data_IF_707012986627
#
_entry.id   IF_707012986627
#
_cell.length_a   1.000
_cell.length_b   1.000
_cell.length_c   1.000
_cell.angle_alpha   90.00
_cell.angle_beta   90.00
_cell.angle_gamma   90.00
#
_symmetry.space_group_name_H-M   'P 1'
#
loop_
_entity.id
_entity.type
_entity.pdbx_description
1 polymer ?
#
# COMPACT_ATOMS: atom_id res chain seq x y z
N UNK A 1 -27.84 -13.88 -31.63
CA UNK A 1 -26.50 -12.63 -31.50
C UNK A 1 -27.07 -11.81 -30.63
N UNK A 2 -26.84 -12.00 -29.29
CA UNK A 2 -27.67 -11.53 -27.77
C UNK A 2 -26.93 -12.02 -26.60
N UNK A 3 -25.91 -12.54 -26.67
CA UNK A 3 -24.99 -12.11 -25.23
C UNK A 3 -23.89 -11.25 -25.51
N UNK A 4 -23.61 -10.53 -26.30
CA UNK A 4 -21.92 -10.49 -26.10
C UNK A 4 -21.94 -8.58 -26.18
N UNK A 5 -22.81 -8.07 -26.32
CA UNK A 5 -23.69 -6.86 -25.84
C UNK A 5 -23.13 -6.19 -24.49
N UNK A 6 -23.56 -7.17 -24.07
CA UNK A 6 -24.26 -6.51 -22.48
C UNK A 6 -22.26 -6.49 -21.78
N UNK A 7 -21.32 -7.52 -22.28
CA UNK A 7 -20.20 -7.20 -21.57
C UNK A 7 -19.14 -5.77 -21.94
N UNK A 8 -19.62 -5.45 -22.94
CA UNK A 8 -18.48 -4.44 -23.28
C UNK A 8 -19.05 -3.22 -22.87
N UNK A 9 -20.37 -2.97 -22.58
CA UNK A 9 -21.13 -1.51 -22.23
C UNK A 9 -20.13 -1.72 -20.36
N UNK A 10 -20.15 -2.75 -20.07
CA UNK A 10 -19.43 -2.58 -18.43
C UNK A 10 -17.79 -2.05 -18.86
N UNK A 11 -17.40 -2.06 -19.91
CA UNK A 11 -15.44 -2.10 -20.16
C UNK A 11 -15.99 -0.32 -20.45
N UNK A 12 -16.58 -0.34 -21.17
CA UNK A 12 -16.81 1.44 -21.55
C UNK A 12 -17.10 2.20 -20.28
N UNK A 13 -17.93 2.19 -19.57
CA UNK A 13 -18.49 2.22 -18.29
C UNK A 13 -17.28 2.92 -16.79
N UNK A 14 -16.22 1.40 -17.66
CA UNK A 14 -14.65 1.78 -16.43
C UNK A 14 -13.89 2.90 -17.07
N UNK A 15 -13.65 3.04 -18.99
CA UNK A 15 -13.00 4.12 -19.19
C UNK A 15 -13.38 5.22 -19.34
N UNK A 16 -15.02 5.46 -19.66
CA UNK A 16 -15.76 6.92 -19.25
C UNK A 16 -16.19 7.37 -17.40
N UNK A 17 -15.63 6.54 -16.58
CA UNK A 17 -15.30 6.83 -14.58
C UNK A 17 -14.03 7.15 -14.94
N UNK A 18 -12.67 7.22 -15.56
CA UNK A 18 -11.49 7.49 -15.43
C UNK A 18 -11.47 8.87 -15.73
N UNK A 19 -11.77 9.14 -17.13
CA UNK A 19 -12.19 10.34 -17.84
C UNK A 19 -13.02 11.34 -16.98
N UNK A 20 -14.27 10.99 -16.51
CA UNK A 20 -14.76 11.72 -15.89
C UNK A 20 -14.70 12.32 -14.51
N UNK A 21 -13.56 11.93 -13.95
CA UNK A 21 -13.34 12.21 -12.81
C UNK A 21 -12.21 13.82 -13.15
N UNK A 22 -12.20 14.00 -14.32
CA UNK A 22 -11.22 15.01 -14.40
C UNK A 22 -11.61 16.33 -14.77
N UNK A 23 -13.01 16.57 -15.43
CA UNK A 23 -13.58 17.91 -16.16
C UNK A 23 -14.73 18.33 -15.12
N UNK A 24 -14.56 19.20 -14.06
CA UNK A 24 -16.04 19.75 -14.11
C UNK A 24 -15.58 21.60 -13.51
N UNK A 25 -16.02 22.23 -14.33
CA UNK A 25 -16.22 23.56 -14.30
C UNK A 25 -14.84 25.27 -14.02
N UNK A 26 -14.25 25.88 -14.27
CA UNK A 26 -15.11 26.97 -14.63
C UNK A 26 -14.38 27.90 -15.93
N UNK A 27 -15.48 28.23 -16.66
CA UNK A 27 -15.32 29.44 -17.52
C UNK A 27 -14.55 30.95 -16.92
N UNK A 28 -13.30 31.66 -17.07
CA UNK A 28 -13.51 32.93 -16.91
C UNK A 28 -12.59 33.59 -18.65
N UNK A 29 -13.18 35.00 -18.62
CA UNK A 29 -12.55 35.91 -19.60
C UNK A 29 -10.89 35.38 -19.47
N UNK A 30 -10.71 36.16 -21.28
CA UNK A 30 -9.76 36.73 -21.78
C UNK A 30 -9.35 38.43 -21.43
N UNK A 31 -8.09 38.45 -20.29
CA UNK A 31 -7.46 39.35 -20.90
C UNK A 31 -6.09 39.31 -20.58
N UNK A 32 -5.22 40.36 -21.68
CA UNK A 32 -4.22 40.39 -22.05
C UNK A 32 -2.91 40.48 -20.76
N UNK A 33 -2.07 40.17 -20.48
CA UNK A 33 -1.07 41.29 -19.76
C UNK A 33 0.36 40.43 -20.34
N UNK A 34 1.13 41.27 -20.58
CA UNK A 34 2.18 41.63 -20.94
C UNK A 34 3.75 41.23 -20.06
N UNK A 35 4.48 40.27 -20.91
CA UNK A 35 6.00 39.86 -20.92
C UNK A 35 6.81 40.68 -20.19
N UNK A 36 7.43 40.26 -18.45
CA UNK A 36 8.85 40.56 -18.56
C UNK A 36 9.81 39.87 -19.40
N UNK A 37 11.26 40.58 -19.08
CA UNK A 37 12.26 40.25 -20.25
C UNK A 37 12.85 39.05 -19.34
N UNK A 38 14.10 38.36 -19.84
CA UNK A 38 14.96 37.39 -19.16
C UNK A 38 16.09 38.13 -18.77
N UNK A 39 16.63 37.70 -17.44
CA UNK A 39 17.73 38.12 -16.69
C UNK A 39 18.88 36.72 -16.70
N UNK A 40 19.97 37.63 -17.32
CA UNK A 40 20.96 35.87 -18.28
C UNK A 40 21.69 36.12 -16.79
N UNK A 41 22.24 35.43 -16.47
CA UNK A 41 22.95 34.99 -15.38
C UNK A 41 24.33 34.06 -16.50
N UNK A 42 25.50 35.33 -16.18
CA UNK A 42 26.81 34.75 -16.95
C UNK A 42 27.45 33.70 -15.57
N UNK A 43 27.42 32.68 -15.75
CA UNK A 43 28.70 31.75 -14.84
C UNK A 43 30.28 31.80 -15.65
N UNK A 44 31.00 32.65 -14.74
CA UNK A 44 32.16 32.49 -14.84
C UNK A 44 32.85 31.45 -13.60
N UNK A 45 33.00 30.89 -13.91
CA UNK A 45 34.18 29.34 -13.39
C UNK A 45 35.39 30.27 -13.27
N UNK A 46 35.94 30.38 -11.71
CA UNK A 46 37.51 30.48 -11.08
C UNK A 46 37.87 29.39 -10.63
N UNK A 47 38.70 28.74 -10.97
CA UNK A 47 39.98 27.26 -10.11
C UNK A 47 40.05 27.96 -8.80
N UNK A 48 40.22 27.20 -7.92
CA UNK A 48 40.26 27.23 -6.54
C UNK A 48 41.58 26.68 -6.29
N UNK A 49 42.04 27.80 -5.51
CA UNK A 49 43.80 27.35 -5.55
C UNK A 49 44.46 27.09 -3.73
N UNK A 50 44.61 26.48 -3.63
CA UNK A 50 44.85 26.10 -1.60
C UNK A 50 45.80 27.74 -1.45
N UNK A 51 45.65 27.96 -0.23
CA UNK A 51 46.48 28.48 0.51
C UNK A 51 45.55 29.05 1.51
N UNK A 52 46.64 28.46 3.10
CA UNK A 52 46.43 28.53 4.68
C UNK A 52 45.91 29.82 4.93
N UNK A 53 45.00 30.35 5.62
CA UNK A 53 44.98 31.71 6.12
C UNK A 53 44.28 30.94 7.67
N UNK A 54 44.67 31.63 8.93
CA UNK A 54 44.32 31.35 9.97
C UNK A 54 42.82 31.42 10.62
N UNK A 55 42.49 30.77 11.59
CA UNK A 55 40.76 30.69 12.08
C UNK A 55 41.16 32.35 13.12
N UNK A 56 40.27 33.46 12.80
CA UNK A 56 39.91 34.08 13.74
C UNK A 56 38.75 34.01 13.97
N UNK A 57 38.27 33.66 15.69
CA UNK A 57 36.98 33.27 16.05
C UNK A 57 36.49 34.86 16.11
N UNK A 58 35.58 34.50 15.47
CA UNK A 58 34.48 35.58 15.73
C UNK A 58 32.95 34.64 16.41
N UNK A 59 32.54 35.33 17.36
CA UNK A 59 31.42 35.08 18.57
C UNK A 59 29.96 35.46 17.30
N UNK A 60 29.97 34.44 16.88
CA UNK A 60 28.63 34.62 16.13
C UNK A 60 27.30 34.35 17.54
N UNK A 61 26.81 35.94 17.37
CA UNK A 61 25.80 36.18 18.00
C UNK A 61 24.84 35.19 17.52
N UNK A 62 24.04 34.64 19.37
CA UNK A 62 22.74 33.92 18.90
C UNK A 62 21.81 34.57 18.17
N UNK A 63 21.16 35.04 17.42
CA UNK A 63 19.59 35.78 16.79
C UNK A 63 18.89 34.49 17.19
N UNK A 64 18.24 34.74 18.42
CA UNK A 64 16.56 34.03 18.59
C UNK A 64 15.31 35.07 17.58
N UNK A 65 15.94 34.21 16.20
CA UNK A 65 14.45 33.90 15.37
C UNK A 65 13.28 33.47 16.40
N UNK A 66 12.40 34.12 16.52
CA UNK A 66 11.53 33.82 17.09
C UNK A 66 10.74 32.35 15.86
N UNK A 67 10.37 31.17 16.78
CA UNK A 67 10.13 30.13 15.87
C UNK A 67 8.97 30.29 14.81
N UNK A 68 8.96 30.70 13.52
CA UNK A 68 8.33 30.85 12.32
C UNK A 68 7.24 30.03 12.59
N UNK A 69 6.07 30.57 12.79
CA UNK A 69 4.89 29.35 12.77
C UNK A 69 4.32 29.21 11.27
N UNK A 70 4.80 27.85 11.11
CA UNK A 70 5.21 27.18 9.28
C UNK A 70 3.31 27.10 9.71
N UNK A 71 3.03 27.87 8.07
CA UNK A 71 1.01 27.45 7.50
C UNK A 71 1.96 26.06 6.63
N UNK A 72 0.72 25.27 5.92
CA UNK A 72 -0.15 24.77 5.45
C UNK A 72 0.97 25.37 3.60
N UNK A 73 1.50 24.69 3.03
CA UNK A 73 2.12 25.08 2.13
C UNK A 73 0.63 25.24 0.88
N UNK A 74 1.24 26.22 -0.29
CA UNK A 74 0.25 26.08 -1.01
C UNK A 74 -0.06 24.30 -2.12
N UNK A 75 -1.27 23.97 -2.46
CA UNK A 75 -2.14 22.85 -2.66
C UNK A 75 -1.08 22.94 -3.92
N UNK A 76 -0.30 21.61 -4.22
CA UNK A 76 0.66 21.31 -5.61
C UNK A 76 -0.72 20.78 -6.52
N UNK A 77 -0.74 20.89 -7.58
CA UNK A 77 -1.02 20.23 -8.61
C UNK A 77 -0.68 19.05 -9.47
N UNK A 78 -1.29 17.63 -9.77
CA UNK A 78 -0.62 16.47 -10.48
C UNK A 78 -0.37 16.79 -11.88
N UNK A 79 -0.86 17.81 -12.43
CA UNK A 79 -1.07 18.19 -13.45
C UNK A 79 -0.03 19.26 -13.97
N UNK A 80 0.68 19.76 -12.88
CA UNK A 80 1.73 20.74 -13.00
C UNK A 80 3.05 19.78 -13.43
N UNK A 81 3.12 18.32 -13.58
CA UNK A 81 4.15 17.43 -13.79
C UNK A 81 3.64 16.10 -14.63
N UNK A 82 4.81 16.07 -15.59
CA UNK A 82 4.59 15.03 -16.89
C UNK A 82 4.95 13.89 -16.51
N UNK A 83 5.39 13.75 -15.43
CA UNK A 83 6.59 11.86 -14.72
C UNK A 83 6.62 12.56 -13.06
N UNK A 84 6.54 11.64 -12.25
CA UNK A 84 6.78 11.69 -10.57
C UNK A 84 8.09 12.96 -10.76
N UNK A 85 7.02 14.23 -9.50
CA UNK A 85 8.39 14.42 -8.87
C UNK A 85 9.70 14.10 -8.51
N UNK A 86 10.90 14.78 -8.79
CA UNK A 86 12.04 14.46 -7.28
C UNK A 86 12.17 15.63 -7.08
N UNK A 87 12.56 14.98 -5.21
CA UNK A 87 13.06 15.84 -4.42
C UNK A 87 14.07 15.64 -3.87
N UNK A 88 15.11 16.33 -3.34
CA UNK A 88 15.74 16.23 -2.68
C UNK A 88 15.84 15.29 -1.22
N UNK A 89 14.32 15.37 -0.95
CA UNK A 89 14.17 14.40 0.60
C UNK A 89 13.44 13.04 0.12
N UNK A 90 13.50 12.90 -1.06
CA UNK A 90 12.54 11.80 -1.93
C UNK A 90 12.98 10.62 -1.35
N UNK A 91 14.10 10.38 -0.40
CA UNK A 91 14.36 9.13 0.50
C UNK A 91 14.51 9.63 1.49
N UNK A 92 13.57 10.36 2.00
CA UNK A 92 13.56 10.74 4.08
C UNK A 92 12.30 10.16 4.24
N UNK A 93 12.30 9.75 5.28
CA UNK A 93 11.06 8.80 5.85
C UNK A 93 10.77 9.00 7.43
N UNK A 94 9.97 9.00 8.22
CA UNK A 94 9.81 8.73 9.32
C UNK A 94 10.39 7.36 9.97
N UNK A 95 11.09 7.41 10.75
CA UNK A 95 11.39 6.24 11.54
C UNK A 95 11.14 6.39 13.28
N UNK A 96 10.69 4.57 14.07
CA UNK A 96 10.42 4.95 14.98
C UNK A 96 11.80 4.47 15.88
N UNK A 97 11.46 4.75 16.98
CA UNK A 97 13.05 4.51 17.55
C UNK A 97 12.56 3.53 18.91
N UNK A 98 13.87 1.93 19.52
CA UNK A 98 14.13 1.77 18.90
C UNK A 98 14.10 0.65 17.85
N UNK A 99 14.73 0.02 16.71
CA UNK A 99 14.18 -0.75 16.15
C UNK A 99 13.99 -2.23 17.16
N UNK A 100 12.68 -3.17 16.19
CA UNK A 100 12.40 -4.62 17.05
C UNK A 100 13.58 -5.10 17.27
N UNK A 101 13.58 -5.26 18.11
CA UNK A 101 14.70 -6.65 18.96
C UNK A 101 14.24 -7.81 18.89
N UNK A 102 14.75 -9.03 17.96
CA UNK A 102 14.28 -10.38 17.88
C UNK A 102 15.39 -11.08 18.29
N UNK A 103 14.82 -11.99 18.95
CA UNK A 103 15.61 -13.15 19.40
C UNK A 103 15.64 -14.35 18.47
N UNK A 104 14.68 -14.24 17.36
CA UNK A 104 14.93 -15.37 16.36
C UNK A 104 15.99 -15.28 16.09
N UNK A 105 16.39 -16.65 15.35
CA UNK A 105 17.73 -16.90 14.41
C UNK A 105 17.57 -16.64 13.13
N UNK A 106 16.16 -17.29 12.86
CA UNK A 106 15.57 -17.33 11.17
C UNK A 106 15.12 -16.23 11.02
N UNK A 107 15.12 -14.60 11.72
CA UNK A 107 14.59 -13.42 10.89
C UNK A 107 15.26 -12.74 10.16
N UNK A 108 14.37 -12.63 8.76
CA UNK A 108 15.06 -12.30 8.08
C UNK A 108 15.73 -10.89 8.30
N UNK A 109 15.24 -10.07 9.46
CA UNK A 109 16.16 -9.28 10.02
C UNK A 109 17.96 -9.53 9.83
N UNK A 110 18.10 -10.35 9.86
CA UNK A 110 19.36 -10.93 9.93
C UNK A 110 20.00 -11.08 8.86
N UNK A 111 19.33 -11.15 7.93
CA UNK A 111 19.45 -11.31 6.22
C UNK A 111 20.64 -11.01 6.23
N UNK A 112 22.31 -11.39 5.64
CA UNK A 112 23.01 -11.59 4.67
C UNK A 112 22.98 -10.57 3.11
N UNK A 113 22.40 -10.37 2.62
CA UNK A 113 21.96 -9.89 1.48
C UNK A 113 22.37 -8.89 1.24
N UNK A 114 23.55 -8.13 0.84
CA UNK A 114 23.53 -6.55 0.55
C UNK A 114 22.47 -6.64 0.15
N UNK A 115 21.84 -6.52 -0.92
CA UNK A 115 21.20 -5.57 -1.67
C UNK A 115 19.58 -5.47 -0.83
N UNK A 116 19.01 -6.44 0.07
CA UNK A 116 18.08 -6.67 0.75
C UNK A 116 18.37 -5.26 1.96
N UNK A 117 19.99 -5.86 2.86
CA UNK A 117 20.32 -4.99 3.84
C UNK A 117 20.01 -3.27 3.45
N UNK A 118 20.20 -2.93 2.59
CA UNK A 118 20.63 -1.52 1.95
C UNK A 118 19.05 -1.00 1.72
N UNK A 119 18.13 -1.70 1.11
CA UNK A 119 16.61 -1.52 0.65
C UNK A 119 15.97 -1.21 2.27
N UNK A 120 16.29 -2.47 3.27
CA UNK A 120 15.14 -2.49 4.05
C UNK A 120 15.75 -1.82 5.65
N UNK A 121 14.83 -0.99 5.63
CA UNK A 121 15.07 0.29 7.15
C UNK A 121 13.86 -0.70 7.91
N UNK A 122 14.66 -1.11 9.12
CA UNK A 122 14.31 -1.90 10.00
C UNK A 122 12.87 -1.24 10.94
N UNK A 123 13.45 0.18 11.14
CA UNK A 123 12.50 1.44 11.90
C UNK A 123 11.74 2.01 11.37
N UNK A 124 11.25 1.55 10.08
CA UNK A 124 10.58 2.59 8.98
C UNK A 124 8.86 2.72 9.94
N UNK A 125 8.43 3.99 10.20
CA UNK A 125 7.59 4.09 10.47
C UNK A 125 6.23 3.46 9.74
N UNK A 126 5.63 2.28 10.82
CA UNK A 126 4.55 1.58 9.49
C UNK A 126 3.15 2.30 9.38
N UNK A 127 2.07 3.04 10.67
CA UNK A 127 1.31 3.29 11.12
C UNK A 127 1.14 5.15 11.20
N UNK A 128 -0.30 5.53 10.53
CA UNK A 128 -0.60 6.86 11.01
C UNK A 128 -1.25 6.83 12.15
N UNK A 129 -1.09 7.82 12.81
CA UNK A 129 -1.80 7.86 14.20
C UNK A 129 -1.83 9.66 14.29
N UNK A 130 -3.12 10.35 15.24
CA UNK A 130 -3.46 11.31 15.37
C UNK A 130 -2.33 12.68 15.39
N UNK A 131 -0.89 12.05 16.21
CA UNK A 131 -0.05 12.83 16.47
C UNK A 131 1.26 12.54 15.56
N UNK A 132 1.18 12.23 14.46
CA UNK A 132 1.65 11.37 13.54
C UNK A 132 2.15 12.36 12.18
N UNK A 133 1.66 13.59 12.26
CA UNK A 133 1.64 14.39 11.08
C UNK A 133 1.34 15.89 12.05
N UNK A 134 2.51 16.61 12.35
CA UNK A 134 3.09 18.31 12.36
C UNK A 134 2.67 19.05 10.97
N UNK A 135 2.92 20.22 11.23
CA UNK A 135 2.80 21.26 9.89
C UNK A 135 4.05 21.10 8.57
N UNK A 136 5.52 20.84 9.41
CA UNK A 136 6.41 20.25 8.52
C UNK A 136 6.09 19.12 8.01
N UNK A 137 5.86 17.96 8.70
CA UNK A 137 5.37 16.69 8.31
C UNK A 137 4.23 16.68 7.17
N UNK A 138 3.42 17.53 7.47
CA UNK A 138 2.07 18.13 6.17
C UNK A 138 2.77 18.55 4.95
N UNK A 139 3.70 19.58 5.02
CA UNK A 139 4.01 20.58 4.37
C UNK A 139 4.85 19.28 3.28
N UNK A 140 6.00 18.30 4.06
CA UNK A 140 6.70 17.60 3.13
C UNK A 140 5.84 16.97 2.49
N UNK A 141 4.93 16.10 3.58
CA UNK A 141 4.10 14.47 2.26
C UNK A 141 3.11 15.59 1.58
N UNK A 142 2.98 16.47 1.41
CA UNK A 142 1.99 17.78 0.52
C UNK A 142 3.04 17.60 -1.06
N UNK A 143 4.71 17.41 -1.23
CA UNK A 143 5.15 16.59 -2.36
C UNK A 143 4.79 16.04 -3.15
N UNK A 144 3.72 14.63 -2.47
CA UNK A 144 3.96 13.73 -2.50
C UNK A 144 2.19 13.02 -3.01
N UNK A 145 2.08 12.55 -4.36
CA UNK A 145 0.73 12.26 -4.92
C UNK A 145 0.57 10.97 -3.60
N UNK A 146 -1.36 11.17 -3.35
CA UNK A 146 -1.90 9.72 -3.07
C UNK A 146 -1.41 8.13 -3.84
N UNK A 147 -1.52 6.90 -2.85
CA UNK A 147 -1.27 7.08 -1.16
C UNK A 147 -0.37 7.16 -0.81
N UNK A 148 0.64 8.27 -1.50
CA UNK A 148 2.15 8.63 -0.67
C UNK A 148 2.73 10.13 -0.03
N UNK A 149 1.60 10.35 -0.30
CA UNK A 149 1.20 11.86 0.82
C UNK A 149 0.10 12.45 0.45
N UNK A 150 0.29 14.04 0.27
CA UNK A 150 -1.48 14.75 0.45
C UNK A 150 -1.27 15.72 -0.65
N UNK A 151 -0.40 15.52 -1.62
CA UNK A 151 -0.47 16.46 -3.00
C UNK A 151 -1.99 16.74 -3.37
N UNK A 152 -2.29 17.67 -4.11
CA UNK A 152 -3.99 17.80 -4.09
C UNK A 152 -4.71 17.71 -2.87
N UNK A 153 -4.45 17.90 -2.03
CA UNK A 153 -5.32 17.88 -0.89
C UNK A 153 -5.29 18.86 0.27
N UNK A 154 -6.62 19.50 0.99
CA UNK A 154 -6.31 20.48 1.69
C UNK A 154 -5.85 19.73 3.28
N UNK A 155 -5.36 20.83 3.88
CA UNK A 155 -5.01 20.45 5.43
C UNK A 155 -6.30 19.99 5.96
N UNK A 156 -6.94 20.48 6.44
CA UNK A 156 -7.98 20.18 6.94
C UNK A 156 -9.04 19.30 6.68
N UNK A 157 -9.16 19.03 5.36
CA UNK A 157 -9.88 18.02 5.07
C UNK A 157 -9.30 16.35 5.53
N UNK A 158 -7.48 16.66 5.20
CA UNK A 158 -7.43 14.93 5.73
C UNK A 158 -7.06 15.47 7.21
N UNK A 159 -7.03 16.02 7.82
CA UNK A 159 -6.49 16.19 9.17
C UNK A 159 -7.55 16.11 10.07
N UNK A 160 -8.75 16.31 9.56
CA UNK A 160 -10.30 16.08 10.45
C UNK A 160 -10.31 14.47 10.20
N UNK A 161 -9.70 13.55 9.52
CA UNK A 161 -10.07 12.00 9.93
C UNK A 161 -8.64 11.74 10.40
N UNK A 162 -7.47 12.68 10.27
CA UNK A 162 -6.22 11.26 10.79
C UNK A 162 -6.05 11.82 12.55
N UNK A 163 -6.43 13.29 12.86
CA UNK A 163 -6.42 13.34 14.24
C UNK A 163 -7.35 12.68 14.81
N UNK A 164 -8.06 11.66 14.08
CA UNK A 164 -9.45 10.77 15.10
C UNK A 164 -8.29 9.94 15.06
N UNK A 165 -7.66 8.96 14.55
CA UNK A 165 -6.85 7.78 14.40
C UNK A 165 -6.36 7.77 15.83
N UNK A 166 -6.43 6.68 16.64
CA UNK A 166 -5.61 6.36 17.54
C UNK A 166 -4.62 6.12 17.33
N UNK A 167 -3.63 6.28 18.68
CA UNK A 167 -2.48 5.42 18.33
C UNK A 167 -2.15 3.94 18.84
N UNK A 168 -2.37 3.24 18.35
CA UNK A 168 -2.03 1.61 18.56
C UNK A 168 -1.88 1.42 19.79
N UNK A 169 -2.93 0.90 20.78
CA UNK A 169 -2.48 -0.08 22.04
C UNK A 169 -1.79 -1.43 22.06
N UNK A 170 -1.78 -1.90 21.50
CA UNK A 170 -1.38 -3.52 20.78
C UNK A 170 -0.36 -3.16 19.68
N UNK A 171 0.71 -3.97 19.50
CA UNK A 171 1.66 -3.99 18.60
C UNK A 171 0.94 -4.82 17.99
N UNK A 172 1.25 -4.88 16.55
CA UNK A 172 0.24 -5.52 15.43
C UNK A 172 0.40 -6.73 15.68
N UNK A 173 1.65 -7.21 15.64
CA UNK A 173 1.97 -9.23 16.14
C UNK A 173 2.98 -8.81 17.44
N UNK A 174 2.49 -10.35 18.51
CA UNK A 174 3.45 -10.53 19.19
C UNK A 174 3.87 -12.09 19.45
N UNK A 175 4.92 -12.33 19.52
CA UNK A 175 5.71 -13.90 19.62
C UNK A 175 4.50 -14.73 20.33
N UNK A 176 4.20 -15.65 20.10
CA UNK A 176 3.52 -16.72 20.71
C UNK A 176 4.04 -17.22 21.82
N UNK A 177 2.76 -17.33 23.16
CA UNK A 177 3.55 -17.86 24.37
C UNK A 177 4.01 -19.11 24.00
N UNK A 178 4.95 -20.00 24.26
CA UNK A 178 5.62 -21.34 24.70
C UNK A 178 6.20 -21.56 22.94
N UNK A 179 6.11 -20.42 22.27
CA UNK A 179 6.99 -20.85 20.57
C UNK A 179 8.06 -20.88 20.81
N UNK A 180 8.77 -21.23 19.32
CA UNK A 180 10.50 -20.95 19.54
C UNK A 180 10.96 -19.75 19.73
N UNK A 181 10.46 -18.59 19.61
CA UNK A 181 10.57 -17.29 19.87
C UNK A 181 10.51 -16.44 18.70
N UNK A 182 9.97 -16.98 17.41
CA UNK A 182 10.04 -16.73 16.13
C UNK A 182 8.89 -15.89 15.68
N UNK A 183 8.27 -14.87 15.00
CA UNK A 183 7.12 -14.74 14.36
C UNK A 183 6.58 -15.33 13.15
N UNK A 184 6.18 -16.35 13.19
CA UNK A 184 6.01 -17.09 11.75
C UNK A 184 4.44 -16.78 11.04
N UNK A 185 4.73 -15.85 9.72
CA UNK A 185 3.42 -15.35 8.91
C UNK A 185 3.16 -16.17 7.72
N UNK A 186 2.30 -16.34 7.64
CA UNK A 186 1.82 -16.70 6.04
C UNK A 186 0.90 -15.48 5.65
N UNK A 187 1.48 -14.83 4.50
CA UNK A 187 0.73 -14.14 3.67
C UNK A 187 -0.11 -14.76 2.24
N UNK A 188 -1.49 -14.34 2.20
CA UNK A 188 -2.46 -15.01 1.46
C UNK A 188 -3.00 -14.20 0.59
N UNK A 189 -2.57 -14.19 -0.45
CA UNK A 189 -3.06 -13.15 -1.90
C UNK A 189 -4.10 -14.06 -2.82
N UNK A 190 -4.97 -13.26 -3.38
CA UNK A 190 -5.95 -13.91 -4.09
C UNK A 190 -5.89 -14.63 -5.57
N UNK A 191 -4.46 -14.75 -5.54
CA UNK A 191 -4.13 -15.49 -7.30
C UNK A 191 -5.00 -16.61 -7.18
N UNK A 192 -5.29 -17.18 -8.75
CA UNK A 192 -5.89 -18.50 -9.02
C UNK A 192 -4.73 -19.64 -8.92
N UNK A 193 -3.30 -19.39 -8.67
CA UNK A 193 -2.49 -20.56 -7.82
C UNK A 193 -2.93 -21.32 -7.39
N UNK A 194 -3.39 -20.48 -5.88
CA UNK A 194 -4.35 -21.73 -4.92
C UNK A 194 -5.12 -22.33 -5.03
N UNK A 195 -5.53 -22.47 -6.40
CA UNK A 195 -7.50 -23.17 -6.54
C UNK A 195 -6.78 -24.98 -6.77
N UNK A 196 -6.85 -25.66 -5.67
CA UNK A 196 -6.75 -26.96 -5.43
C UNK A 196 -4.94 -27.17 -5.41
N UNK A 197 -4.79 -26.65 -4.41
CA UNK A 197 -2.92 -26.28 -4.20
C UNK A 197 -2.93 -27.33 -2.62
N UNK A 198 -3.80 -27.21 -2.03
CA UNK A 198 -4.59 -28.09 -0.75
C UNK A 198 -3.44 -27.15 0.05
N UNK A 199 -3.14 -25.93 0.21
CA UNK A 199 -1.98 -25.32 0.83
C UNK A 199 -2.55 -25.01 2.62
N UNK A 200 -4.16 -25.21 2.19
CA UNK A 200 -4.82 -24.50 3.71
C UNK A 200 -4.26 -24.52 5.19
N UNK A 201 -3.91 -26.14 5.17
CA UNK A 201 -3.16 -26.80 6.86
C UNK A 201 -1.93 -26.08 7.09
N UNK A 202 -1.38 -25.57 5.52
CA UNK A 202 0.22 -24.88 6.06
C UNK A 202 0.26 -23.68 6.20
N UNK A 203 -0.71 -23.18 5.43
CA UNK A 203 -1.29 -21.53 5.95
C UNK A 203 -1.53 -21.76 7.15
N UNK A 204 -2.35 -22.18 7.81
CA UNK A 204 -3.03 -22.35 9.17
C UNK A 204 -2.24 -22.72 10.24
N UNK A 205 -1.18 -23.57 9.93
CA UNK A 205 -0.30 -23.83 10.90
C UNK A 205 0.61 -22.52 11.43
N UNK A 206 0.61 -21.01 10.95
CA UNK A 206 1.18 -20.31 10.98
C UNK A 206 0.76 -19.35 11.90
N UNK A 207 1.40 -18.58 12.61
CA UNK A 207 1.13 -18.10 13.91
C UNK A 207 -0.02 -16.88 13.85
N UNK A 208 0.59 -16.13 12.14
CA UNK A 208 -0.27 -15.38 12.59
C UNK A 208 -0.56 -15.22 10.46
N UNK A 209 -1.71 -15.03 9.91
CA UNK A 209 -2.19 -15.06 8.72
C UNK A 209 -2.75 -13.96 7.99
N UNK A 210 -2.58 -13.01 7.16
CA UNK A 210 -2.61 -11.83 6.72
C UNK A 210 -3.28 -12.34 5.04
N UNK A 211 -4.50 -11.48 5.10
CA UNK A 211 -5.35 -11.85 3.94
C UNK A 211 -5.68 -10.46 3.40
N UNK A 212 -6.12 -10.16 2.55
CA UNK A 212 -6.48 -8.77 1.72
C UNK A 212 -7.96 -8.87 1.02
N UNK A 213 -8.68 -7.88 0.78
CA UNK A 213 -9.60 -7.67 -0.61
C UNK A 213 -10.31 -8.80 -0.08
N UNK A 214 -10.91 -9.18 -1.17
CA UNK A 214 -11.58 -10.48 -1.41
C UNK A 214 -11.18 -11.27 -1.22
N UNK A 215 -10.81 -11.94 0.20
CA UNK A 215 -10.28 -13.14 0.65
C UNK A 215 -11.29 -13.80 1.24
N UNK A 216 -11.52 -14.41 -0.13
CA UNK A 216 -13.13 -15.99 0.07
C UNK A 216 -12.23 -17.26 0.60
N UNK A 217 -12.89 -17.75 1.99
CA UNK A 217 -12.28 -19.03 2.39
C UNK A 217 -13.44 -19.38 2.71
N UNK A 218 -14.49 -19.06 2.54
CA UNK A 218 -16.02 -20.00 2.49
C UNK A 218 -15.97 -21.19 1.31
N UNK A 219 -16.12 -22.45 1.14
CA UNK A 219 -15.27 -23.43 -0.03
C UNK A 219 -14.48 -23.23 -0.08
N UNK A 220 -13.38 -22.84 0.11
CA UNK A 220 -11.87 -23.26 -0.38
C UNK A 220 -10.91 -23.21 0.64
N UNK A 221 -11.30 -23.75 1.69
CA UNK A 221 -10.57 -24.03 2.99
C UNK A 221 -9.49 -24.88 3.05
N UNK A 222 -9.58 -25.76 2.10
CA UNK A 222 -8.31 -26.91 1.70
C UNK A 222 -7.93 -26.25 0.94
N UNK A 223 -7.52 -25.44 0.41
CA UNK A 223 -6.87 -24.29 -0.43
C UNK A 223 -5.74 -23.32 0.27
N UNK A 224 -6.30 -22.59 0.92
CA UNK A 224 -6.49 -21.55 1.75
C UNK A 224 -6.98 -20.92 2.70
N UNK A 225 -6.87 -22.49 3.64
CA UNK A 225 -6.87 -21.98 5.13
C UNK A 225 -8.47 -21.23 5.57
N UNK A 226 -9.10 -21.11 6.84
CA UNK A 226 -9.86 -20.85 7.59
C UNK A 226 -9.01 -19.54 8.38
N UNK A 227 -8.15 -19.26 9.25
CA UNK A 227 -7.42 -18.10 9.82
C UNK A 227 -7.37 -17.08 8.68
N UNK A 228 -7.80 -16.08 10.03
CA UNK A 228 -7.16 -14.69 9.23
C UNK A 228 -6.77 -13.80 10.78
N UNK A 229 -5.63 -12.99 11.31
CA UNK A 229 -5.36 -12.55 12.08
C UNK A 229 -5.08 -11.29 11.66
N UNK A 230 -4.47 -11.02 10.26
CA UNK A 230 -4.34 -9.38 10.01
C UNK A 230 -5.25 -9.26 8.42
N UNK A 231 -6.21 -8.51 8.58
CA UNK A 231 -7.33 -8.06 7.47
C UNK A 231 -6.40 -6.67 6.63
N UNK A 232 -5.62 -6.72 5.37
CA UNK A 232 -5.54 -5.55 4.96
C UNK A 232 -6.73 -5.23 3.73
N UNK A 233 -7.12 -3.90 4.04
CA UNK A 233 -8.35 -3.33 3.35
C UNK A 233 -8.09 -1.73 2.67
N UNK A 234 -8.66 -1.13 1.79
CA UNK A 234 -9.32 0.12 1.67
C UNK A 234 -10.30 0.51 1.36
N UNK A 235 -11.04 1.63 1.82
CA UNK A 235 -12.76 1.79 2.05
C UNK A 235 -13.48 1.20 0.51
N UNK A 236 -12.14 1.13 -1.03
CA UNK A 236 -12.63 0.46 -1.87
C UNK A 236 -12.44 -0.92 -1.57
N UNK A 237 -11.61 -1.57 -1.52
CA UNK A 237 -11.94 -3.15 -1.24
C UNK A 237 -12.42 -3.91 -0.17
N UNK A 238 -12.61 -3.09 0.87
CA UNK A 238 -13.94 -3.69 1.97
C UNK A 238 -15.36 -3.35 1.36
N UNK A 239 -15.62 -2.59 0.38
CA UNK A 239 -17.13 -2.32 0.03
C UNK A 239 -17.35 -3.26 -1.21
N UNK A 240 -16.25 -3.08 -2.50
CA UNK A 240 -16.74 -3.81 -3.96
C UNK A 240 -16.03 -5.03 -3.39
N UNK A 241 -15.30 -5.80 -2.75
CA UNK A 241 -15.30 -6.88 -3.10
C UNK A 241 -16.44 -7.71 -2.25
N UNK A 242 -16.79 -7.31 -1.31
CA UNK A 242 -18.89 -7.84 -0.54
C UNK A 242 -19.36 -7.62 -2.07
N UNK A 243 -19.42 -6.78 -3.10
CA UNK A 243 -20.46 -6.76 -4.07
C UNK A 243 -20.50 -7.55 -4.88
N UNK A 244 -18.76 -7.19 -5.90
CA UNK A 244 -18.48 -8.55 -6.62
C UNK A 244 -18.15 -10.02 -6.33
N UNK A 245 -17.85 -10.03 -4.73
CA UNK A 245 -17.49 -11.55 -4.89
C UNK A 245 -18.39 -12.21 -4.15
N UNK A 246 -19.86 -11.19 -4.15
CA UNK A 246 -21.17 -12.58 -3.22
C UNK A 246 -21.09 -13.79 -3.65
N UNK A 247 -21.10 -13.90 -5.01
CA UNK A 247 -21.33 -14.77 -5.94
C UNK A 247 -20.56 -15.89 -5.90
N UNK A 248 -19.11 -16.05 -4.93
CA UNK A 248 -18.30 -16.77 -5.37
C UNK A 248 -18.09 -16.85 -3.04
N UNK A 249 -18.99 -16.41 -2.37
CA UNK A 249 -19.07 -17.07 -0.88
C UNK A 249 -18.34 -15.50 -0.18
N UNK A 250 -18.00 -14.34 -0.47
CA UNK A 250 -17.57 -13.36 -0.09
C UNK A 250 -18.54 -12.61 0.44
N UNK A 251 -19.81 -12.85 1.33
CA UNK A 251 -20.74 -12.13 1.90
C UNK A 251 -20.05 -11.72 3.38
N UNK A 252 -19.39 -11.70 3.84
CA UNK A 252 -18.31 -10.50 5.02
C UNK A 252 -17.01 -10.78 5.26
N UNK A 253 -16.43 -9.81 5.84
CA UNK A 253 -15.16 -9.72 5.62
C UNK A 253 -14.55 -10.56 6.39
N UNK A 254 -13.19 -11.03 6.67
CA UNK A 254 -12.65 -11.96 7.80
C UNK A 254 -12.91 -11.30 8.82
N UNK A 255 -13.18 -11.91 10.43
CA UNK A 255 -13.66 -11.84 11.43
C UNK A 255 -13.20 -12.70 12.46
N UNK A 256 -12.37 -13.36 12.49
CA UNK A 256 -11.69 -13.90 13.26
C UNK A 256 -11.69 -13.40 14.86
N UNK A 257 -11.95 -14.09 15.82
CA UNK A 257 -11.44 -13.43 17.42
C UNK A 257 -10.14 -12.83 17.04
N UNK A 258 -10.15 -11.47 17.87
CA UNK A 258 -8.66 -11.33 17.65
C UNK A 258 -8.23 -10.00 16.87
N UNK A 259 -9.01 -10.39 15.90
CA UNK A 259 -8.46 -9.97 14.19
C UNK A 259 -8.42 -8.51 13.93
N UNK A 260 -6.85 -8.37 13.85
CA UNK A 260 -6.45 -6.45 13.43
C UNK A 260 -6.59 -5.90 11.79
N UNK A 261 -7.40 -5.11 11.67
CA UNK A 261 -7.82 -4.62 10.41
C UNK A 261 -6.59 -3.57 10.14
N UNK A 262 -6.23 -3.40 8.58
CA UNK A 262 -5.17 -2.36 8.63
C UNK A 262 -5.32 -2.23 7.23
N UNK A 263 -6.09 -0.31 7.20
CA UNK A 263 -6.10 0.11 6.30
C UNK A 263 -5.22 0.66 5.74
N UNK A 264 -5.32 0.62 4.20
CA UNK A 264 -4.17 1.41 3.40
C UNK A 264 -5.24 2.92 2.67
N UNK A 265 -4.69 4.05 2.86
CA UNK A 265 -5.24 5.22 2.81
C UNK A 265 -4.91 5.52 1.76
N UNK A 266 -5.87 5.07 0.60
CA UNK A 266 -5.20 5.31 -0.77
C UNK A 266 -5.94 7.15 -1.46
N UNK A 267 -7.06 7.25 -0.82
CA UNK A 267 -6.94 8.72 -1.51
C UNK A 267 -7.99 9.16 -0.86
N UNK A 268 -8.67 10.45 -1.28
CA UNK A 268 -10.23 11.36 0.24
C UNK A 268 -11.02 10.65 0.57
N UNK A 269 -11.38 9.39 -0.42
CA UNK A 269 -12.56 8.28 -0.17
C UNK A 269 -12.06 7.91 1.16
N UNK A 270 -10.81 7.12 1.26
CA UNK A 270 -10.41 6.65 2.76
C UNK A 270 -10.40 7.19 3.85
N UNK A 271 -9.74 8.54 3.84
CA UNK A 271 -9.80 9.72 4.96
C UNK A 271 -11.59 9.98 5.34
N UNK A 272 -12.37 9.86 4.16
CA UNK A 272 -13.92 10.05 4.43
C UNK A 272 -14.37 8.87 5.01
N UNK A 273 -14.13 7.62 4.85
CA UNK A 273 -14.43 6.34 5.54
C UNK A 273 -13.68 6.47 7.06
N UNK A 274 -12.35 6.38 7.02
CA UNK A 274 -11.99 6.60 8.24
C UNK A 274 -12.72 8.35 9.01
N UNK A 275 -12.94 9.01 8.63
CA UNK A 275 -14.16 10.15 9.77
C UNK A 275 -15.08 9.29 9.57
N UNK A 276 -15.68 8.40 9.09
CA UNK A 276 -17.21 8.25 9.01
C UNK A 276 -16.88 6.90 10.44
N UNK A 277 -15.81 6.45 10.31
CA UNK A 277 -15.74 4.79 11.29
C UNK A 277 -15.49 5.74 12.19
N UNK A 278 -14.43 6.28 12.71
CA UNK A 278 -13.78 6.25 14.07
C UNK A 278 -15.15 7.33 14.81
N UNK A 279 -15.94 8.52 13.99
CA UNK A 279 -16.82 9.14 14.64
C UNK A 279 -18.22 8.09 14.69
N UNK A 280 -18.04 7.03 13.99
CA UNK A 280 -19.37 6.37 14.16
C UNK A 280 -20.87 6.44 13.54
N UNK A 281 -20.15 7.69 12.81
CA UNK A 281 -21.21 8.41 11.70
C UNK A 281 -21.43 7.93 10.15
N UNK A 282 -22.49 8.38 9.36
CA UNK A 282 -22.39 8.67 7.93
C UNK A 282 -21.40 8.70 7.10
N UNK A 283 -20.68 8.43 6.00
CA UNK A 283 -19.86 9.22 5.63
C UNK A 283 -20.72 10.40 5.19
N UNK A 284 -19.81 12.01 5.08
CA UNK A 284 -20.25 12.79 4.70
C UNK A 284 -20.51 13.06 2.91
N UNK A 285 -18.92 12.58 2.67
CA UNK A 285 -19.02 13.20 1.03
C UNK A 285 -18.26 12.14 0.46
N UNK A 286 -17.92 12.05 -0.98
CA UNK A 286 -17.63 11.10 -2.21
C UNK A 286 -18.19 9.93 -2.36
N UNK A 287 -17.31 9.19 -2.81
CA UNK A 287 -18.23 7.76 -3.55
C UNK A 287 -19.19 6.86 -2.11
N UNK A 288 -18.67 7.18 -0.84
CA UNK A 288 -19.20 6.14 -0.22
C UNK A 288 -20.15 7.25 0.90
N UNK A 289 -20.48 8.10 0.35
CA UNK A 289 -21.34 8.90 0.92
C UNK A 289 -22.44 8.29 1.40
N UNK A 290 -23.35 8.24 2.88
CA UNK A 290 -24.27 7.86 3.56
C UNK A 290 -24.21 6.16 3.86
N UNK A 291 -22.78 5.55 3.42
CA UNK A 291 -22.77 4.50 4.06
C UNK A 291 -22.54 4.67 5.63
N UNK A 292 -22.03 3.66 5.99
CA UNK A 292 -21.66 3.32 7.68
C UNK A 292 -20.80 2.33 7.77
N UNK A 293 -19.45 2.75 7.72
CA UNK A 293 -18.25 2.31 7.74
C UNK A 293 -17.93 1.02 8.79
N UNK A 294 -18.74 1.22 9.98
CA UNK A 294 -18.98 0.18 11.25
C UNK A 294 -19.30 -0.93 10.74
N UNK A 295 -20.44 -0.99 9.83
CA UNK A 295 -20.84 -2.39 9.27
C UNK A 295 -20.71 -3.10 8.85
N UNK A 296 -19.27 -2.79 8.28
CA UNK A 296 -18.35 -3.60 7.66
C UNK A 296 -17.59 -4.67 7.75
N UNK A 297 -17.19 -4.32 9.55
CA UNK A 297 -16.03 -5.38 10.26
C UNK A 297 -17.06 -6.39 11.33
N UNK A 298 -18.08 -6.74 10.20
CA UNK A 298 -18.80 -8.18 11.02
C UNK A 298 -18.48 -7.88 12.54
N UNK A 299 -19.01 -6.66 13.46
CA UNK A 299 -18.83 -6.69 14.90
C UNK A 299 -17.59 -6.80 15.37
N UNK A 300 -16.73 -6.77 14.58
CA UNK A 300 -15.15 -7.05 15.28
C UNK A 300 -13.82 -5.74 15.11
N UNK A 301 -14.99 -4.75 14.68
CA UNK A 301 -14.30 -3.57 15.01
C UNK A 301 -13.98 -3.48 16.42
N UNK A 302 -12.43 -2.70 16.44
CA UNK A 302 -12.14 -2.02 17.80
C UNK A 302 -11.12 -1.63 17.84
N UNK A 303 -10.92 -0.28 18.10
CA UNK A 303 -10.09 0.99 17.87
C UNK A 303 -8.50 0.50 18.59
N UNK A 304 -8.62 -0.07 19.65
CA UNK A 304 -7.41 -0.50 20.15
C UNK A 304 -6.57 -1.39 18.93
N UNK A 305 -7.14 -2.56 18.29
CA UNK A 305 -6.23 -3.05 16.99
C UNK A 305 -7.11 -2.94 16.09
N UNK A 306 -6.86 -0.60 15.72
CA UNK A 306 -7.47 -1.02 13.85
C UNK A 306 -5.67 0.13 13.89
N UNK A 307 -5.28 -0.21 12.97
CA UNK A 307 -4.31 0.33 12.05
C UNK A 307 -4.50 1.04 10.79
N UNK A 308 -3.91 1.66 10.38
CA UNK A 308 -3.90 2.46 9.29
C UNK A 308 -2.19 2.80 8.81
N UNK A 309 -2.00 2.61 7.01
CA UNK A 309 -0.56 2.71 7.10
C UNK A 309 -0.35 3.66 7.04
N UNK A 310 1.08 4.17 7.48
CA UNK A 310 1.65 5.87 7.10
C UNK A 310 2.16 5.79 6.00
N UNK A 311 1.85 7.41 5.06
CA UNK A 311 2.22 7.40 3.81
C UNK A 311 3.60 7.25 3.77
N UNK A 312 4.61 7.65 4.51
CA UNK A 312 6.41 6.96 4.34
C UNK A 312 6.76 5.78 4.24
N UNK A 313 5.89 4.52 5.05
CA UNK A 313 5.69 2.99 4.50
C UNK A 313 5.42 2.88 3.07
N UNK A 314 4.27 3.53 2.87
CA UNK A 314 3.89 3.50 1.46
C UNK A 314 4.70 4.14 -0.07
N UNK A 315 5.32 5.05 1.06
CA UNK A 315 6.54 5.63 0.06
C UNK A 315 7.65 4.63 0.12
N UNK A 316 8.15 4.24 1.29
CA UNK A 316 9.36 3.38 0.90
C UNK A 316 9.50 2.46 0.37
N UNK A 317 8.48 1.77 0.52
CA UNK A 317 7.91 0.45 -0.63
C UNK A 317 8.15 0.49 -2.32
N UNK A 318 7.23 1.66 -2.11
CA UNK A 318 7.69 2.04 -3.86
C UNK A 318 8.68 2.68 -3.95
N UNK A 319 9.48 3.21 -3.50
CA UNK A 319 11.06 3.78 -3.69
C UNK A 319 11.91 2.66 -3.99
N UNK A 320 11.99 2.24 -2.83
CA UNK A 320 13.31 0.83 -2.44
C UNK A 320 13.20 -0.36 -2.98
N UNK A 321 12.12 -0.76 -3.51
CA UNK A 321 11.82 -2.08 -3.89
C UNK A 321 10.96 -1.98 -5.30
N UNK A 322 10.09 -1.34 -5.16
CA UNK A 322 9.33 -1.38 -6.39
C UNK A 322 8.56 -0.03 -7.12
N UNK A 323 9.81 0.46 -7.26
CA UNK A 323 10.34 1.63 -8.35
C UNK A 323 9.61 1.50 -9.78
N UNK A 324 8.75 1.51 -10.29
CA UNK A 324 8.28 1.33 -11.33
C UNK A 324 8.70 1.95 -12.94
N UNK A 325 9.50 1.48 -13.58
CA UNK A 325 9.91 2.56 -14.87
C UNK A 325 8.81 3.49 -15.59
N UNK A 326 7.67 3.54 -14.95
CA UNK A 326 6.06 3.96 -15.55
C UNK A 326 5.98 5.18 -14.76
N UNK A 327 6.44 5.49 -13.56
CA UNK A 327 7.21 6.48 -13.03
C UNK A 327 7.16 8.02 -14.03
N UNK A 328 7.86 7.33 -15.13
CA UNK A 328 8.44 8.88 -15.62
C UNK A 328 7.29 8.65 -17.06
N UNK A 329 6.30 8.35 -16.60
CA UNK A 329 5.05 8.44 -17.80
C UNK A 329 4.14 9.68 -17.59
N UNK A 330 3.44 9.96 -18.40
CA UNK A 330 2.13 10.83 -18.35
C UNK A 330 1.01 10.38 -17.14
N UNK A 331 1.38 9.15 -16.87
CA UNK A 331 0.39 8.45 -15.94
C UNK A 331 0.45 7.90 -14.71
N UNK A 332 1.99 8.59 -14.17
CA UNK A 332 2.27 8.36 -13.24
C UNK A 332 1.89 8.42 -11.95
N UNK A 333 0.93 9.24 -11.61
CA UNK A 333 0.04 9.69 -10.69
C UNK A 333 -0.81 8.39 -9.85
N UNK A 334 -1.05 7.27 -11.54
CA UNK A 334 -2.17 6.30 -10.89
C UNK A 334 -0.83 5.30 -10.37
N UNK A 335 0.56 5.24 -10.69
CA UNK A 335 1.46 4.10 -10.17
C UNK A 335 1.52 4.51 -8.79
N UNK A 336 1.07 2.27 -8.46
CA UNK A 336 1.90 2.48 -6.61
C UNK A 336 1.59 0.80 -6.87
N UNK A 337 2.19 0.48 -5.81
CA UNK A 337 2.18 -1.58 -5.35
C UNK A 337 0.69 -1.48 -5.04
N UNK A 338 0.45 -2.70 -5.53
CA UNK A 338 -0.69 -3.60 -4.92
C UNK A 338 -0.82 -3.30 -3.59
N UNK A 339 -2.17 -3.52 -2.83
CA UNK A 339 -2.43 -4.30 -2.09
C UNK A 339 -1.65 -5.35 -1.56
N UNK A 340 -1.61 -6.01 -2.35
CA UNK A 340 -0.59 -7.34 -2.32
C UNK A 340 0.34 -7.09 -1.48
N UNK A 341 0.99 -5.99 -2.55
CA UNK A 341 2.61 -5.57 -2.01
C UNK A 341 2.64 -5.05 -0.83
N UNK A 342 1.96 -4.09 -0.47
CA UNK A 342 1.80 -3.53 0.90
C UNK A 342 1.74 -4.43 1.92
N UNK A 343 0.90 -5.80 2.04
CA UNK A 343 0.57 -6.63 2.77
C UNK A 343 1.80 -7.30 3.03
N UNK A 344 2.56 -8.09 1.94
CA UNK A 344 3.65 -8.89 1.77
C UNK A 344 4.64 -8.16 2.78
N UNK A 345 5.39 -6.57 2.01
CA UNK A 345 6.08 -6.27 3.06
C UNK A 345 5.72 -5.49 4.28
N UNK A 346 4.29 -5.30 4.83
CA UNK A 346 3.96 -5.33 6.23
C UNK A 346 4.11 -6.44 7.07
N UNK A 347 4.15 -7.49 6.57
CA UNK A 347 4.73 -8.85 7.29
C UNK A 347 5.83 -8.99 6.82
N UNK A 348 7.24 -8.24 6.20
CA UNK A 348 8.54 -8.52 6.18
C UNK A 348 8.79 -7.36 7.32
N UNK A 349 8.35 -6.67 7.60
CA UNK A 349 8.49 -5.45 8.92
C UNK A 349 7.94 -5.96 10.63
N UNK A 350 6.67 -6.50 10.51
CA UNK A 350 6.37 -7.62 11.35
C UNK A 350 6.20 -8.74 11.58
N UNK A 351 7.17 -9.45 10.95
CA UNK A 351 7.31 -11.12 10.95
C UNK A 351 8.79 -11.35 11.15
N UNK A 352 9.25 -12.70 11.57
CA UNK A 352 10.87 -13.11 11.36
C UNK A 352 10.91 -13.89 10.05
N UNK A 353 9.68 -14.49 10.02
CA UNK A 353 9.41 -15.64 8.48
C UNK A 353 8.76 -15.19 7.84
N UNK A 354 8.53 -15.77 6.51
CA UNK A 354 7.47 -14.87 6.00
C UNK A 354 7.36 -15.59 4.89
N UNK A 355 5.86 -16.85 4.90
CA UNK A 355 5.66 -17.90 3.22
C UNK A 355 4.49 -16.84 2.77
N UNK A 356 4.73 -16.70 1.24
CA UNK A 356 3.61 -15.89 0.73
C UNK A 356 2.87 -17.21 0.08
N UNK A 357 1.44 -16.82 -0.07
CA UNK A 357 0.94 -17.71 -0.93
C UNK A 357 0.09 -17.12 -1.65
N UNK A 358 -0.40 -17.47 -3.01
CA UNK A 358 -1.25 -16.58 -4.11
C UNK A 358 -0.91 -15.38 -4.68
N UNK A 359 0.33 -15.28 -4.45
CA UNK A 359 0.69 -14.23 -5.53
C UNK A 359 1.33 -14.67 -6.91
N UNK A 360 1.93 -13.73 -7.67
CA UNK A 360 1.77 -13.91 -9.41
C UNK A 360 3.04 -14.54 -9.28
N UNK A 361 3.28 -15.50 -10.07
CA UNK A 361 4.49 -16.22 -10.24
C UNK A 361 4.97 -16.20 -11.78
N UNK A 362 5.83 -16.77 -12.12
CA UNK A 362 6.33 -16.99 -13.93
C UNK A 362 5.16 -17.55 -14.76
N UNK A 363 4.48 -18.72 -14.23
CA UNK A 363 3.64 -19.31 -14.65
C UNK A 363 2.33 -18.89 -14.25
N UNK A 364 1.91 -17.72 -13.93
CA UNK A 364 0.48 -16.82 -13.37
C UNK A 364 -0.40 -16.90 -14.46
N UNK A 365 -0.23 -17.29 -15.96
CA UNK A 365 -1.09 -17.33 -17.12
C UNK A 365 -1.73 -18.78 -17.47
N UNK A 366 -1.08 -19.83 -16.52
CA UNK A 366 -1.80 -21.13 -16.12
C UNK A 366 -3.19 -21.00 -15.58
N UNK A 367 -3.21 -20.24 -14.26
CA UNK A 367 -4.42 -19.68 -13.53
C UNK A 367 -5.01 -18.67 -14.02
N UNK A 368 -6.44 -18.62 -13.19
CA UNK A 368 -7.46 -17.76 -13.27
C UNK A 368 -6.77 -17.05 -12.52
N UNK A 369 -7.59 -15.67 -13.10
CA UNK A 369 -7.43 -14.19 -11.85
C UNK A 369 -7.37 -13.99 -10.55
N UNK A 370 -8.44 -15.29 -10.15
CA UNK A 370 -8.83 -15.51 -8.36
C UNK A 370 -8.66 -16.97 -8.42
N UNK A 371 -8.47 -17.76 -7.09
CA UNK A 371 -8.64 -19.15 -7.11
C UNK A 371 -9.92 -19.46 -6.71
N UNK A 372 -11.18 -18.36 -6.05
CA UNK A 372 -12.11 -18.91 -6.15
C UNK A 372 -12.84 -18.79 -7.86
N UNK A 373 -12.58 -18.23 -8.63
CA UNK A 373 -12.90 -18.72 -10.34
C UNK A 373 -13.09 -20.38 -10.47
N UNK A 374 -13.46 -21.72 -9.73
CA UNK A 374 -12.87 -23.07 -10.42
C UNK A 374 -13.22 -23.23 -10.97
N UNK A 375 -14.69 -22.45 -12.08
CA UNK A 375 -15.09 -23.63 -13.22
C UNK A 375 -14.75 -22.32 -14.75
N UNK A 376 -14.05 -21.44 -14.29
CA UNK A 376 -14.06 -20.21 -15.19
C UNK A 376 -12.74 -19.92 -14.87
N UNK A 377 -11.60 -19.91 -16.28
CA UNK A 377 -10.49 -19.80 -16.60
C UNK A 377 -10.67 -18.25 -17.12
N UNK A 378 -10.40 -17.38 -16.30
CA UNK A 378 -10.82 -15.93 -16.36
C UNK A 378 -9.01 -15.05 -16.61
N UNK A 379 -8.85 -14.09 -17.86
CA UNK A 379 -7.39 -14.07 -18.24
C UNK A 379 -6.70 -12.83 -16.90
N UNK A 380 -5.24 -13.02 -16.20
CA UNK A 380 -5.42 -12.12 -15.16
C UNK A 380 -5.17 -10.28 -15.82
N UNK A 381 -5.61 -9.71 -15.65
CA UNK A 381 -5.81 -8.32 -16.38
C UNK A 381 -4.72 -7.49 -15.57
N UNK A 382 -3.89 -6.87 -15.97
CA UNK A 382 -2.58 -6.09 -16.18
C UNK A 382 -3.15 -4.73 -16.00
N UNK A 383 -3.99 -3.62 -14.86
CA UNK A 383 -3.96 -2.74 -14.72
C UNK A 383 -3.17 -1.63 -14.79
N UNK A 384 -3.09 -0.97 -15.54
CA UNK A 384 -1.79 -0.02 -15.48
C UNK A 384 -1.38 1.11 -14.16
N UNK A 385 -2.47 0.68 -13.10
CA UNK A 385 -1.78 1.47 -11.66
C UNK A 385 -1.08 0.81 -10.85
N UNK A 386 -0.71 -0.83 -11.54
CA UNK A 386 0.14 -1.50 -10.73
C UNK A 386 1.04 -2.05 -11.46
N UNK A 387 2.50 -1.96 -11.25
CA UNK A 387 3.56 -2.75 -11.96
C UNK A 387 3.70 -4.28 -11.52
N UNK A 388 2.91 -5.24 -12.16
CA UNK A 388 2.67 -6.64 -11.66
C UNK A 388 3.82 -7.03 -12.44
N UNK A 389 4.36 -7.22 -13.45
CA UNK A 389 5.56 -8.02 -13.81
C UNK A 389 6.65 -7.43 -12.62
N UNK A 390 6.98 -6.07 -11.94
CA UNK A 390 7.76 -5.12 -11.38
C UNK A 390 7.64 -6.85 -10.12
N UNK A 391 6.14 -6.94 -9.45
CA UNK A 391 5.97 -7.11 -7.96
C UNK A 391 6.21 -8.84 -8.06
N UNK A 392 5.74 -9.62 -9.49
CA UNK A 392 6.51 -10.92 -9.58
C UNK A 392 7.74 -11.03 -9.52
N UNK A 393 8.37 -10.08 -10.46
CA UNK A 393 10.11 -10.65 -10.03
C UNK A 393 10.56 -10.23 -8.95
N UNK A 394 10.16 -9.06 -7.63
CA UNK A 394 10.36 -8.80 -6.79
C UNK A 394 10.24 -10.14 -5.58
N UNK A 395 8.86 -10.44 -5.81
CA UNK A 395 8.68 -11.61 -5.06
C UNK A 395 9.40 -13.07 -5.43
N UNK A 396 9.78 -13.25 -6.38
CA UNK A 396 11.00 -14.41 -6.55
C UNK A 396 12.38 -13.68 -6.58
N UNK A 397 12.67 -12.54 -6.90
CA UNK A 397 14.17 -12.11 -5.68
C UNK A 397 14.22 -12.63 -4.42
N UNK A 398 12.89 -12.26 -3.68
CA UNK A 398 13.12 -12.15 -2.70
C UNK A 398 12.72 -13.91 -2.16
N UNK A 399 12.28 -14.60 -2.83
CA UNK A 399 12.43 -15.97 -2.67
C UNK A 399 13.83 -16.69 -2.67
N UNK A 400 14.27 -16.19 -3.99
CA UNK A 400 15.67 -16.92 -4.68
C UNK A 400 16.44 -16.43 -3.53
N UNK A 401 16.69 -15.58 -2.82
CA UNK A 401 17.48 -14.94 -1.62
C UNK A 401 17.29 -15.15 -0.45
N UNK A 402 15.99 -16.18 0.10
CA UNK A 402 15.70 -16.90 0.91
C UNK A 402 14.78 -15.30 2.45
N UNK A 403 14.68 -14.68 2.10
CA UNK A 403 14.19 -13.43 2.16
C UNK A 403 12.95 -14.28 2.90
N UNK A 404 12.15 -14.72 1.88
CA UNK A 404 10.70 -14.95 1.77
C UNK A 404 10.54 -16.61 1.80
N UNK A 405 9.69 -17.54 1.78
CA UNK A 405 9.12 -18.91 1.15
C UNK A 405 8.03 -18.08 -0.09
N UNK A 406 7.91 -18.39 -1.40
CA UNK A 406 7.35 -18.27 -2.14
C UNK A 406 6.48 -19.63 -2.91
N UNK A 407 5.11 -19.50 -2.78
CA UNK A 407 4.67 -20.79 -3.13
C UNK A 407 4.65 -20.81 -4.66
N UNK A 408 5.02 -21.90 -5.26
CA UNK A 408 5.32 -21.91 -7.01
C UNK A 408 4.61 -23.27 -6.60
N UNK A 409 3.81 -23.86 -7.76
CA UNK A 409 3.76 -24.99 -8.15
C UNK A 409 4.65 -25.83 -8.91
N UNK A 410 5.14 -27.05 -8.45
CA UNK A 410 5.70 -28.30 -9.05
C UNK A 410 4.94 -28.88 -10.03
N UNK A 411 6.07 -29.40 -11.35
CA UNK A 411 5.14 -29.51 -12.50
C UNK A 411 4.22 -30.87 -12.54
N UNK A 412 4.48 -31.51 -11.53
CA UNK A 412 4.01 -32.63 -11.40
C UNK A 412 1.99 -32.64 -10.80
N UNK A 413 2.15 -31.30 -10.41
CA UNK A 413 0.65 -30.74 -10.06
C UNK A 413 -0.41 -30.23 -10.83
N UNK A 414 0.16 -29.85 -12.38
CA UNK A 414 -0.56 -29.22 -13.39
C UNK A 414 -0.95 -30.50 -14.36
N UNK A 415 -0.21 -31.87 -14.10
CA UNK A 415 -0.74 -32.80 -14.71
C UNK A 415 -2.53 -33.56 -14.86
N UNK A 416 -2.78 -33.10 -13.09
CA UNK A 416 -3.44 -34.76 -12.52
C UNK A 416 -5.22 -34.07 -12.84
N UNK A 417 -5.75 -33.67 -13.89
CA UNK A 417 -7.47 -33.47 -14.25
C UNK A 417 -7.46 -33.54 -15.91
N UNK A 418 -6.86 -34.57 -16.32
CA UNK A 418 -8.22 -35.09 -17.42
C UNK A 418 -9.38 -35.82 -16.80
N UNK A 419 -10.29 -35.72 -16.70
CA UNK A 419 -11.64 -36.49 -16.25
C UNK A 419 -11.59 -37.52 -17.14
N UNK A 420 -11.37 -38.74 -17.07
CA UNK A 420 -11.73 -40.22 -17.15
C UNK A 420 -12.82 -40.05 -18.17
N UNK A 421 -13.31 -40.03 -19.28
CA UNK A 421 -14.46 -40.38 -19.52
C UNK A 421 -14.81 -41.86 -19.56
N UNK A 422 -16.05 -42.01 -18.69
CA UNK A 422 -17.09 -43.24 -18.75
C UNK A 422 -18.19 -43.50 -19.34
#
# INVERSE_FOLDING_TARGET
MGPIIKQHQCILLILVWCIFCSLSNFHISWTTFSTPPPVVFTHTAKKADSTKTKLKTDQMSRSTLGAVVETPMPVLSKASFKKLPQWDFDDVYNQDVPPRQTTCTQSLRKSEVKSFRKAFLPNIRLFLYKDSINMSEWNRLSHFNNPFGFMEYKYDDVMASVKLIPKPKEPLLLPKPGGDGCVHCAVVGNAGILNGSKMGKEIDSHDYVFRMNGAVTKGYEEDVGNRTSVYIHTAHSITSSLYFFKKFGFTTVPHDEGIKYVMVPEGMRDFNWLEGLLKRERIADGPYKNKRPWTYYAGQYNETRFYVLHQDFLRYVRNRFLHSPNLNSSYWAIIRPSNGAFTLFLALHTCDTVNAYGFMTEDYNKYSTYYFEKNIKTPVILYANHDYMLEKNMWKTLHDTNIIKLYQRSESEAGTKKPKQH
#
